data_IF_686342387347
#
_entry.id   IF_686342387347
#
_cell.length_a   1.000
_cell.length_b   1.000
_cell.length_c   1.000
_cell.angle_alpha   90.00
_cell.angle_beta   90.00
_cell.angle_gamma   90.00
#
_symmetry.space_group_name_H-M   'P 1'
#
loop_
_entity.id
_entity.type
_entity.pdbx_description
1 polymer ?
#
# COMPACT_ATOMS: atom_id res chain seq x y z
N UNK A 1 -19.27 -41.89 -39.08
CA UNK A 1 -18.84 -43.23 -38.16
C UNK A 1 -17.53 -43.17 -38.58
N UNK A 2 -16.74 -42.06 -38.19
CA UNK A 2 -15.44 -42.29 -38.37
C UNK A 2 -14.67 -40.88 -38.22
N UNK A 3 -13.75 -40.84 -36.85
CA UNK A 3 -12.95 -39.87 -36.18
C UNK A 3 -13.29 -39.38 -34.67
N UNK A 4 -12.96 -40.63 -34.31
CA UNK A 4 -12.63 -40.34 -32.64
C UNK A 4 -11.92 -40.84 -32.44
N UNK A 5 -10.69 -40.94 -32.84
CA UNK A 5 -9.06 -41.82 -32.66
C UNK A 5 -8.38 -40.90 -32.57
N UNK A 6 -8.29 -39.37 -32.68
CA UNK A 6 -6.92 -38.52 -32.82
C UNK A 6 -6.51 -37.97 -32.14
N UNK A 7 -6.70 -37.76 -30.87
CA UNK A 7 -6.38 -37.24 -29.54
C UNK A 7 -6.08 -38.17 -28.47
N UNK A 8 -5.49 -39.48 -28.71
CA UNK A 8 -4.85 -40.47 -27.70
C UNK A 8 -3.54 -40.21 -27.80
N UNK A 9 -2.67 -39.55 -26.89
CA UNK A 9 -1.42 -39.73 -27.32
C UNK A 9 0.00 -38.77 -27.04
N UNK A 10 -1.04 -37.65 -25.78
CA UNK A 10 0.17 -36.86 -25.58
C UNK A 10 0.80 -37.65 -24.59
N UNK A 11 1.71 -37.96 -24.37
CA UNK A 11 2.41 -38.96 -23.99
C UNK A 11 3.64 -37.91 -22.77
N UNK A 12 3.02 -37.96 -21.39
CA UNK A 12 3.58 -36.63 -20.81
C UNK A 12 5.38 -37.12 -20.79
N UNK A 13 6.33 -36.45 -21.82
CA UNK A 13 7.14 -36.47 -22.22
C UNK A 13 8.40 -36.46 -21.07
N UNK A 14 9.10 -37.18 -20.50
CA UNK A 14 10.36 -37.11 -19.46
C UNK A 14 10.77 -36.01 -19.52
N UNK A 15 11.01 -35.31 -18.34
CA UNK A 15 11.55 -34.17 -18.70
C UNK A 15 12.92 -34.14 -19.54
N UNK A 16 13.12 -33.26 -20.21
CA UNK A 16 14.79 -33.17 -21.17
C UNK A 16 15.43 -33.22 -19.75
N UNK A 17 16.82 -34.00 -20.49
CA UNK A 17 17.86 -33.86 -19.39
C UNK A 17 18.22 -32.53 -19.73
N UNK A 18 18.90 -32.10 -18.24
CA UNK A 18 19.40 -30.76 -18.51
C UNK A 18 20.39 -30.60 -19.36
N UNK A 19 20.15 -29.34 -20.56
CA UNK A 19 21.22 -29.02 -21.36
C UNK A 19 22.87 -28.45 -20.79
N UNK A 20 23.89 -27.95 -21.47
CA UNK A 20 25.21 -27.78 -20.90
C UNK A 20 24.92 -26.51 -20.26
N UNK A 21 23.57 -25.54 -21.38
CA UNK A 21 23.47 -24.11 -20.71
C UNK A 21 23.01 -24.63 -19.35
N UNK A 22 21.56 -25.06 -19.46
CA UNK A 22 20.79 -25.36 -18.19
C UNK A 22 22.11 -25.08 -17.07
N UNK A 23 23.01 -26.67 -17.51
CA UNK A 23 23.63 -26.38 -15.93
C UNK A 23 25.12 -24.97 -15.67
N UNK A 24 24.86 -24.46 -16.45
CA UNK A 24 25.76 -23.15 -16.57
C UNK A 24 25.10 -21.91 -16.27
N UNK A 25 24.02 -21.89 -16.24
CA UNK A 25 22.98 -20.97 -15.89
C UNK A 25 22.58 -21.12 -15.01
N UNK A 26 22.18 -22.90 -14.31
CA UNK A 26 22.28 -22.84 -12.77
C UNK A 26 23.38 -22.43 -11.95
N UNK A 27 24.75 -22.75 -12.28
CA UNK A 27 26.31 -22.67 -11.67
C UNK A 27 26.16 -20.98 -11.58
N UNK A 28 26.34 -20.42 -12.73
CA UNK A 28 25.98 -18.60 -12.14
C UNK A 28 25.42 -18.43 -11.57
N UNK A 29 23.80 -18.86 -11.36
CA UNK A 29 22.75 -18.72 -10.46
C UNK A 29 22.72 -18.81 -8.84
N UNK A 30 23.73 -19.94 -8.81
CA UNK A 30 24.35 -20.31 -7.76
C UNK A 30 25.32 -19.98 -7.03
N UNK A 31 26.36 -19.52 -7.71
CA UNK A 31 27.57 -18.67 -7.44
C UNK A 31 26.45 -16.35 -7.04
N UNK A 32 25.77 -16.39 -7.88
CA UNK A 32 25.33 -15.33 -7.70
C UNK A 32 24.67 -14.89 -6.04
N UNK A 33 23.83 -16.23 -5.93
CA UNK A 33 22.94 -16.37 -4.55
C UNK A 33 24.24 -16.23 -3.69
N UNK A 34 25.33 -17.01 -3.74
CA UNK A 34 26.11 -17.27 -2.38
C UNK A 34 26.88 -15.78 -2.22
N UNK A 35 27.20 -15.59 -3.10
CA UNK A 35 27.70 -13.70 -3.22
C UNK A 35 26.62 -12.91 -2.86
N UNK A 36 25.71 -13.21 -2.47
CA UNK A 36 24.62 -12.38 -2.49
C UNK A 36 24.50 -12.49 -1.10
N UNK A 37 24.48 -14.10 -0.57
CA UNK A 37 24.34 -14.57 0.94
C UNK A 37 25.50 -14.34 1.55
N UNK A 38 26.36 -14.07 1.18
CA UNK A 38 27.65 -14.19 2.32
C UNK A 38 27.52 -12.00 2.07
N UNK A 39 27.52 -11.65 1.12
CA UNK A 39 27.28 -9.99 1.67
C UNK A 39 26.25 -9.61 2.68
N UNK A 40 25.33 -10.28 2.06
CA UNK A 40 24.56 -9.41 2.98
C UNK A 40 24.53 -10.12 4.41
N UNK A 41 25.01 -11.19 4.69
CA UNK A 41 25.66 -12.10 5.83
C UNK A 41 26.48 -10.81 6.55
N UNK A 42 27.24 -10.73 6.05
CA UNK A 42 29.18 -9.81 6.42
C UNK A 42 28.31 -8.63 6.57
N UNK A 43 27.61 -7.89 6.14
CA UNK A 43 26.78 -6.28 6.77
C UNK A 43 25.78 -6.17 7.62
N UNK A 44 25.31 -7.70 7.85
CA UNK A 44 24.28 -7.70 8.77
C UNK A 44 25.34 -8.01 10.42
N UNK A 45 26.37 -8.55 10.23
CA UNK A 45 27.13 -9.17 11.19
C UNK A 45 27.89 -7.74 11.47
N UNK A 46 28.44 -7.59 10.30
CA UNK A 46 28.94 -5.80 10.82
C UNK A 46 27.93 -4.85 11.69
N UNK A 47 26.75 -4.70 10.78
CA UNK A 47 25.49 -3.94 12.27
C UNK A 47 25.46 -4.41 13.53
N UNK A 48 25.26 -5.77 13.78
CA UNK A 48 25.45 -6.07 14.87
C UNK A 48 26.49 -6.41 15.67
N UNK A 49 27.80 -5.97 15.71
CA UNK A 49 28.97 -6.31 15.95
C UNK A 49 29.77 -5.08 16.39
N UNK A 50 29.04 -3.84 15.33
CA UNK A 50 29.90 -2.70 15.35
C UNK A 50 28.54 -1.29 15.96
N UNK A 51 27.37 -1.81 15.83
CA UNK A 51 26.45 -0.75 16.12
C UNK A 51 26.45 -0.80 17.98
N UNK A 52 26.79 -1.78 18.73
CA UNK A 52 26.72 -2.10 20.55
C UNK A 52 28.14 -1.13 20.32
N UNK A 53 29.20 -1.18 19.85
CA UNK A 53 30.59 -0.33 20.30
C UNK A 53 30.37 1.21 20.09
N UNK A 54 29.27 1.22 19.75
CA UNK A 54 28.79 2.90 18.80
C UNK A 54 28.40 4.28 20.60
N UNK A 55 28.98 4.82 20.66
CA UNK A 55 29.06 5.58 21.58
C UNK A 55 27.27 6.19 21.88
N UNK A 56 26.75 5.79 23.17
CA UNK A 56 25.39 6.00 23.04
C UNK A 56 24.42 5.13 23.00
N UNK A 57 25.17 3.50 22.70
CA UNK A 57 24.29 2.53 22.95
C UNK A 57 23.89 2.49 24.22
N UNK A 58 24.19 2.21 25.28
CA UNK A 58 23.14 1.87 26.40
C UNK A 58 22.14 2.94 26.63
N UNK A 59 22.15 4.20 25.95
CA UNK A 59 21.02 5.17 25.95
C UNK A 59 19.93 4.48 24.91
N UNK A 60 20.09 3.79 23.59
CA UNK A 60 19.99 3.14 22.74
C UNK A 60 19.13 2.04 23.91
N UNK A 61 19.93 1.37 24.37
CA UNK A 61 19.43 -0.17 24.96
C UNK A 61 18.30 0.28 25.90
N UNK A 62 18.49 0.98 26.68
CA UNK A 62 17.66 1.74 28.32
C UNK A 62 16.13 2.54 27.44
N UNK A 63 16.56 2.99 26.21
CA UNK A 63 15.27 4.29 25.92
C UNK A 63 14.24 3.17 25.00
N UNK A 64 14.90 2.07 24.42
CA UNK A 64 14.43 1.24 23.03
C UNK A 64 14.03 -0.40 23.39
N UNK A 65 14.93 -0.76 24.69
CA UNK A 65 15.04 -2.30 24.73
C UNK A 65 14.82 -2.67 26.18
N UNK A 66 14.63 -1.42 27.11
CA UNK A 66 13.61 -1.84 28.27
C UNK A 66 12.22 -2.48 28.49
N UNK A 67 12.46 -4.01 29.45
CA UNK A 67 11.40 -4.48 29.21
C UNK A 67 10.66 -4.63 30.10
N UNK A 68 11.21 -3.57 31.40
CA UNK A 68 9.85 -3.06 32.41
C UNK A 68 8.66 -2.15 31.44
N UNK A 69 9.60 -0.85 31.35
CA UNK A 69 8.58 0.28 30.20
C UNK A 69 8.04 -0.63 29.08
N UNK A 70 8.28 -1.44 28.24
CA UNK A 70 7.33 -2.46 27.53
C UNK A 70 6.37 -2.94 28.21
N UNK A 71 6.59 -3.67 29.59
CA UNK A 71 5.47 -4.70 30.04
C UNK A 71 4.27 -3.57 30.51
N UNK A 72 5.13 -2.47 30.92
CA UNK A 72 3.95 -1.40 31.67
C UNK A 72 2.95 -0.54 30.74
N UNK A 73 3.61 -0.23 29.21
CA UNK A 73 3.17 0.55 28.27
C UNK A 73 2.66 -0.45 27.37
N UNK A 74 2.68 -1.85 27.19
CA UNK A 74 2.53 -2.81 25.60
C UNK A 74 0.47 -2.79 26.15
N UNK A 75 -0.21 -3.11 27.45
CA UNK A 75 -1.69 -3.12 27.29
C UNK A 75 -2.17 -1.37 26.77
N UNK A 76 -1.80 -0.29 27.16
CA UNK A 76 -1.90 0.92 26.64
C UNK A 76 -1.41 1.07 24.54
N UNK A 77 -0.71 0.04 24.34
CA UNK A 77 -0.41 0.09 22.62
C UNK A 77 -1.36 -0.89 22.28
N UNK A 78 -1.64 -2.13 22.95
CA UNK A 78 -2.73 -2.91 22.60
C UNK A 78 -4.29 -1.93 22.42
N UNK A 79 -4.78 -1.00 23.06
CA UNK A 79 -5.87 -0.30 23.41
C UNK A 79 -5.87 0.85 22.24
N UNK A 80 -4.59 1.15 21.85
CA UNK A 80 -4.48 2.48 21.41
C UNK A 80 -4.26 1.49 19.57
N UNK A 81 -4.31 0.60 19.32
CA UNK A 81 -3.97 -0.32 18.37
C UNK A 81 -5.57 -0.78 17.88
N UNK A 82 -5.88 -1.06 18.68
CA UNK A 82 -7.47 -1.88 18.59
C UNK A 82 -8.53 -0.18 18.25
N UNK A 83 -8.07 1.02 18.16
CA UNK A 83 -9.15 2.00 17.85
C UNK A 83 -8.37 2.21 16.68
N UNK A 84 -7.03 2.27 16.41
CA UNK A 84 -6.58 2.09 14.89
C UNK A 84 -7.22 1.05 13.87
N UNK A 85 -7.36 0.34 14.87
CA UNK A 85 -7.81 -0.69 13.40
C UNK A 85 -9.69 -0.74 13.52
N UNK A 86 -10.47 0.10 14.60
CA UNK A 86 -11.54 0.59 14.28
C UNK A 86 -11.76 1.63 13.55
N UNK A 87 -11.06 2.48 13.25
CA UNK A 87 -10.55 3.92 12.56
C UNK A 87 -10.51 2.99 11.01
N UNK A 88 -9.58 2.44 11.06
CA UNK A 88 -9.48 1.57 9.53
C UNK A 88 -10.35 1.14 9.30
N UNK A 89 -11.23 0.13 9.83
CA UNK A 89 -12.46 -0.50 9.38
C UNK A 89 -13.47 0.04 9.24
N UNK A 90 -13.62 1.06 9.42
CA UNK A 90 -14.76 2.30 9.09
C UNK A 90 -14.28 3.19 7.57
N UNK A 91 -13.49 3.63 8.26
CA UNK A 91 -12.95 4.49 7.02
C UNK A 91 -12.58 3.62 5.31
N UNK A 92 -12.17 3.06 5.91
CA UNK A 92 -11.59 2.05 4.24
C UNK A 92 -12.63 1.60 3.62
N UNK A 93 -13.68 1.21 3.40
CA UNK A 93 -14.99 1.18 2.84
C UNK A 93 -15.38 2.92 2.36
N UNK A 94 -15.36 3.83 3.03
CA UNK A 94 -15.44 5.54 2.64
C UNK A 94 -14.30 5.79 1.58
N UNK A 95 -13.53 5.52 2.66
CA UNK A 95 -12.44 5.63 1.07
C UNK A 95 -12.21 5.28 -0.54
N UNK A 96 -12.67 4.08 -0.28
CA UNK A 96 -12.91 3.19 -1.47
C UNK A 96 -14.71 3.68 -2.09
N UNK A 97 -15.37 4.15 -1.65
CA UNK A 97 -16.28 4.20 -2.34
C UNK A 97 -15.98 6.07 -2.77
N UNK A 98 -15.44 6.52 -1.98
CA UNK A 98 -15.33 7.80 -2.23
C UNK A 98 -14.70 8.27 -3.71
N UNK A 99 -13.34 7.04 -3.67
CA UNK A 99 -12.30 6.79 -4.63
C UNK A 99 -12.78 6.62 -5.98
N UNK A 100 -14.13 5.63 -5.64
CA UNK A 100 -14.47 4.79 -6.94
C UNK A 100 -15.61 6.19 -7.49
N UNK A 101 -15.60 6.97 -6.08
CA UNK A 101 -17.19 7.83 -7.15
C UNK A 101 -16.14 8.77 -7.80
N UNK A 102 -14.90 9.61 -7.34
CA UNK A 102 -14.29 10.74 -7.90
C UNK A 102 -13.62 10.01 -9.07
N UNK A 103 -12.93 8.77 -9.44
CA UNK A 103 -12.82 8.17 -10.62
C UNK A 103 -13.47 8.14 -11.33
N UNK A 104 -15.12 7.73 -11.53
CA UNK A 104 -16.02 7.83 -12.13
C UNK A 104 -16.32 9.01 -12.97
N UNK A 105 -16.33 10.15 -11.79
CA UNK A 105 -16.30 11.72 -12.06
C UNK A 105 -15.80 11.97 -13.15
N UNK A 106 -14.06 12.00 -13.28
CA UNK A 106 -13.31 12.09 -13.90
C UNK A 106 -13.30 11.38 -15.22
N UNK A 107 -13.76 9.48 -15.55
CA UNK A 107 -14.07 8.86 -16.97
C UNK A 107 -15.39 9.66 -17.53
N UNK A 108 -15.82 10.24 -17.24
CA UNK A 108 -16.92 10.93 -17.78
C UNK A 108 -16.45 11.31 -19.22
N UNK A 109 -17.17 11.59 -19.92
CA UNK A 109 -16.97 11.91 -21.39
C UNK A 109 -18.03 12.98 -21.80
N UNK A 110 -19.31 12.94 -21.35
CA UNK A 110 -20.01 13.82 -21.75
C UNK A 110 -19.78 15.54 -21.49
N UNK A 111 -19.83 16.23 -22.86
CA UNK A 111 -19.30 18.27 -22.45
C UNK A 111 -20.35 18.33 -21.77
N UNK A 112 -21.40 18.13 -21.61
CA UNK A 112 -22.30 18.92 -20.24
C UNK A 112 -21.72 18.41 -18.73
N UNK A 113 -21.04 17.82 -18.62
CA UNK A 113 -20.71 17.18 -17.39
C UNK A 113 -19.07 17.54 -16.73
N UNK A 114 -18.53 18.63 -17.65
CA UNK A 114 -17.48 18.65 -17.64
C UNK A 114 -17.07 19.36 -16.19
N UNK A 115 -17.85 20.24 -15.50
CA UNK A 115 -17.90 20.46 -14.52
C UNK A 115 -18.05 19.41 -13.49
N UNK A 116 -17.92 18.41 -13.56
CA UNK A 116 -18.08 17.32 -12.87
C UNK A 116 -16.29 16.76 -12.98
N UNK A 117 -16.22 17.14 -14.09
CA UNK A 117 -14.78 15.82 -14.01
C UNK A 117 -14.03 16.66 -13.78
N UNK A 118 -13.32 18.39 -13.81
CA UNK A 118 -13.16 19.04 -13.61
C UNK A 118 -12.88 19.00 -12.06
N UNK A 119 -13.85 19.04 -11.47
CA UNK A 119 -14.04 19.36 -9.71
C UNK A 119 -13.14 17.75 -8.98
N UNK A 120 -13.26 16.64 -10.18
CA UNK A 120 -12.66 15.16 -9.82
C UNK A 120 -11.24 15.40 -9.98
N UNK A 121 -10.90 15.90 -11.14
CA UNK A 121 -9.31 16.45 -11.32
C UNK A 121 -8.59 17.43 -10.01
N UNK A 122 -9.36 18.54 -9.86
CA UNK A 122 -8.84 19.48 -8.54
C UNK A 122 -8.68 18.38 -7.33
N UNK A 123 -9.99 18.24 -7.02
CA UNK A 123 -9.77 17.22 -5.75
C UNK A 123 -8.62 16.64 -5.88
N UNK A 124 -8.36 15.74 -6.63
CA UNK A 124 -7.57 14.30 -6.77
C UNK A 124 -5.56 15.38 -6.84
N UNK A 125 -5.74 16.46 -7.66
CA UNK A 125 -4.26 17.22 -7.72
C UNK A 125 -4.24 18.10 -6.23
N UNK A 126 -5.46 18.15 -5.29
CA UNK A 126 -5.35 19.27 -3.91
C UNK A 126 -4.43 17.65 -3.17
N UNK A 127 -5.43 17.19 -2.64
CA UNK A 127 -5.56 16.28 -1.97
C UNK A 127 -3.94 15.39 -2.27
N UNK A 128 -3.58 15.32 -3.37
CA UNK A 128 -2.42 14.01 -3.45
C UNK A 128 -1.40 15.36 -3.29
N UNK A 129 -1.20 16.53 -3.23
CA UNK A 129 -0.25 17.95 -3.28
C UNK A 129 -0.01 17.96 -2.37
N UNK A 130 -1.04 17.80 -1.32
CA UNK A 130 -0.95 18.10 0.30
C UNK A 130 0.18 16.95 1.33
N UNK A 131 0.64 16.67 2.02
CA UNK A 131 0.95 16.19 3.15
C UNK A 131 -0.05 15.80 3.73
N UNK A 132 0.25 14.16 3.81
CA UNK A 132 -1.32 13.77 4.68
C UNK A 132 -1.28 14.43 6.06
N UNK A 133 0.15 14.27 6.59
CA UNK A 133 -0.18 15.02 8.20
C UNK A 133 -0.75 16.45 8.53
N UNK A 134 -0.33 17.64 7.35
CA UNK A 134 -1.00 18.34 7.28
C UNK A 134 -2.04 18.60 7.27
N UNK A 135 -3.16 17.85 6.17
CA UNK A 135 -4.35 18.30 6.43
C UNK A 135 -4.76 17.46 7.74
N UNK A 136 -4.58 16.15 8.06
CA UNK A 136 -5.06 15.65 9.57
C UNK A 136 -4.88 17.03 10.90
N UNK A 137 -3.22 17.51 10.71
CA UNK A 137 -3.53 18.50 11.65
C UNK A 137 -4.38 19.61 11.29
N UNK A 138 -5.01 19.82 10.46
CA UNK A 138 -5.95 20.94 9.84
C UNK A 138 -7.01 20.96 10.00
N UNK A 139 -7.43 19.38 9.60
CA UNK A 139 -8.98 19.09 9.56
C UNK A 139 -9.45 18.64 11.43
N UNK A 140 -8.26 17.62 11.52
CA UNK A 140 -8.58 16.95 12.85
C UNK A 140 -8.53 17.41 14.05
N UNK A 141 -7.41 18.36 14.29
CA UNK A 141 -7.54 18.98 15.49
C UNK A 141 -8.29 20.68 14.92
N UNK A 142 -7.46 21.19 13.88
CA UNK A 142 -8.26 22.86 13.71
C UNK A 142 -10.06 22.95 13.76
N UNK A 143 -10.49 22.14 13.19
CA UNK A 143 -11.76 22.04 13.05
C UNK A 143 -12.89 22.18 14.90
N UNK A 144 -12.16 21.01 15.55
CA UNK A 144 -12.18 20.71 17.03
C UNK A 144 -11.92 22.18 17.66
N UNK A 145 -10.61 22.82 17.34
CA UNK A 145 -10.19 24.10 18.00
C UNK A 145 -11.45 24.86 17.66
N UNK A 146 -12.04 25.04 16.67
CA UNK A 146 -13.47 26.25 17.28
C UNK A 146 -13.96 26.24 17.92
N UNK A 147 -14.04 25.16 18.54
CA UNK A 147 -15.07 25.01 19.91
C UNK A 147 -16.44 24.75 19.62
N UNK A 148 -16.47 23.63 18.72
CA UNK A 148 -17.84 22.95 18.38
C UNK A 148 -18.11 22.34 19.63
N UNK A 149 -19.55 21.96 19.77
CA UNK A 149 -20.05 21.53 20.49
C UNK A 149 -19.53 19.93 20.53
N UNK A 150 -20.27 18.56 21.63
CA UNK A 150 -20.10 17.59 21.75
C UNK A 150 -20.92 16.77 20.74
N UNK A 151 -20.98 16.00 20.00
CA UNK A 151 -19.57 15.16 19.93
C UNK A 151 -18.75 15.74 18.89
N UNK A 152 -19.25 16.79 17.93
CA UNK A 152 -18.46 17.36 16.96
C UNK A 152 -17.11 18.18 16.91
N UNK A 153 -16.78 18.11 18.38
CA UNK A 153 -15.07 18.69 19.08
C UNK A 153 -13.85 17.57 18.96
N UNK A 154 -14.62 15.88 18.10
CA UNK A 154 -13.67 15.17 18.51
C UNK A 154 -12.76 15.07 17.40
N UNK A 155 -11.28 15.03 17.88
CA UNK A 155 -10.48 14.93 16.90
C UNK A 155 -10.39 13.66 16.14
N UNK A 156 -10.86 12.84 16.35
CA UNK A 156 -11.34 11.33 15.85
C UNK A 156 -12.02 11.19 14.56
N UNK A 157 -13.55 12.11 14.67
CA UNK A 157 -14.38 12.32 13.76
C UNK A 157 -13.44 13.18 12.37
N UNK A 158 -12.73 14.77 12.94
CA UNK A 158 -12.36 14.66 11.75
C UNK A 158 -11.01 14.00 11.50
N UNK A 159 -10.15 13.91 12.03
CA UNK A 159 -9.29 12.88 11.74
C UNK A 159 -9.51 11.97 10.68
N UNK A 160 -10.97 11.33 11.02
CA UNK A 160 -10.90 10.29 9.92
C UNK A 160 -11.26 10.88 8.39
N UNK A 161 -12.26 12.06 8.65
CA UNK A 161 -12.71 12.59 7.71
C UNK A 161 -11.24 13.41 6.85
N UNK A 162 -10.46 13.56 7.33
CA UNK A 162 -8.58 14.45 6.86
C UNK A 162 -8.39 12.73 6.07
N UNK A 163 -8.58 12.12 6.52
CA UNK A 163 -7.56 10.76 6.19
C UNK A 163 -8.37 9.95 4.55
N UNK A 164 -10.24 10.10 5.01
CA UNK A 164 -11.33 9.55 3.92
C UNK A 164 -10.78 10.63 2.62
N UNK A 165 -10.95 12.02 2.82
CA UNK A 165 -10.42 12.74 1.96
C UNK A 165 -9.06 12.73 1.12
N UNK A 166 -7.93 12.52 1.96
CA UNK A 166 -6.75 12.40 1.26
C UNK A 166 -6.59 11.33 0.58
N UNK A 167 -6.99 10.11 1.30
CA UNK A 167 -6.83 8.42 0.67
C UNK A 167 -7.72 8.27 -0.41
N UNK A 168 -8.98 8.84 -0.52
CA UNK A 168 -9.82 8.86 -1.27
C UNK A 168 -9.42 9.02 -3.27
N UNK A 169 -8.69 10.50 -2.83
CA UNK A 169 -7.79 11.20 -3.95
C UNK A 169 -6.89 9.75 -4.34
N UNK A 170 -5.66 9.39 -3.64
CA UNK A 170 -5.45 8.37 -4.07
C UNK A 170 -5.81 7.41 -4.88
N UNK A 171 -6.90 6.52 -3.89
CA UNK A 171 -7.67 5.41 -4.64
C UNK A 171 -8.29 5.77 -5.87
N UNK A 172 -9.03 7.02 -5.94
CA UNK A 172 -9.45 7.50 -7.62
C UNK A 172 -8.11 7.53 -8.14
N UNK A 173 -6.91 7.71 -8.35
CA UNK A 173 -5.68 7.71 -9.50
C UNK A 173 -4.99 6.32 -9.55
N UNK A 174 -5.44 5.62 -8.67
CA UNK A 174 -5.05 3.86 -8.60
C UNK A 174 -6.42 3.17 -9.77
N UNK A 175 -7.45 3.95 -9.37
CA UNK A 175 -8.46 3.34 -10.03
C UNK A 175 -8.29 3.90 -11.45
N UNK A 176 -8.35 5.10 -11.69
CA UNK A 176 -7.92 5.61 -13.14
C UNK A 176 -7.04 4.70 -14.08
N UNK A 177 -5.65 4.42 -13.04
CA UNK A 177 -4.29 3.85 -14.09
C UNK A 177 -4.93 2.46 -14.38
N UNK A 178 -5.63 2.05 -13.86
CA UNK A 178 -6.19 0.63 -14.01
C UNK A 178 -7.18 0.56 -14.65
N UNK A 179 -7.62 1.81 -15.28
CA UNK A 179 -9.33 1.59 -15.90
C UNK A 179 -8.17 2.21 -17.93
N UNK A 180 -7.29 2.95 -17.21
CA UNK A 180 -6.41 3.11 -18.93
C UNK A 180 -5.41 2.78 -18.94
N UNK A 181 -5.12 1.10 -17.85
CA UNK A 181 -4.24 0.22 -18.64
C UNK A 181 -4.60 -0.75 -19.48
N UNK A 182 -6.05 -0.56 -19.40
CA UNK A 182 -7.22 -1.51 -20.40
C UNK A 182 -6.51 -1.33 -21.98
N UNK A 183 -6.32 -2.49 -22.25
CA UNK A 183 -6.11 -1.96 -23.86
C UNK A 183 -6.99 -1.81 -25.25
N UNK A 184 -7.28 -1.01 -25.93
CA UNK A 184 -8.28 -0.50 -27.08
C UNK A 184 -8.71 -1.64 -27.42
N UNK A 185 -8.23 -2.74 -27.93
CA UNK A 185 -8.85 -4.11 -28.50
C UNK A 185 -9.99 -4.17 -27.50
N UNK A 186 -9.38 -4.28 -26.46
CA UNK A 186 -9.91 -5.46 -25.20
C UNK A 186 -11.40 -4.22 -24.94
N UNK A 187 -11.12 -2.94 -24.71
CA UNK A 187 -12.42 -2.21 -25.30
C UNK A 187 -13.43 -2.15 -25.83
N UNK A 188 -13.16 -2.82 -27.27
CA UNK A 188 -13.76 -2.80 -29.07
C UNK A 188 -14.34 -4.46 -28.59
N UNK A 189 -13.89 -5.61 -27.88
CA UNK A 189 -14.20 -5.72 -27.80
C UNK A 189 -15.64 -6.73 -26.97
N UNK A 190 -15.69 -5.42 -26.24
CA UNK A 190 -16.55 -5.46 -24.59
C UNK A 190 -18.06 -4.50 -24.99
N UNK A 191 -17.84 -4.27 -26.17
CA UNK A 191 -19.03 -2.94 -26.77
C UNK A 191 -19.63 -3.78 -28.11
#
# INVERSE_FOLDING_TARGET
MADQHLYQGAAAGKPAAPTRRDAYEAAVKRRSNRIALTSTAAVLLAVVLLVPLAPGWEAVQRSFFNAEVFAATFPGLLNAFLLDVMIFAWCAPLIALLGLGIALCRDVRAPALFPLRLFGAVYTDVFRGLPVVLVIYLIGFGIPGLGLPRPWNSPYIWGSLALILVYAAYVAEVIRSGIDSIHQSQRAAAA
#
